data_IF_255427594042
#
_entry.id   IF_255427594042
#
_cell.length_a   1.000
_cell.length_b   1.000
_cell.length_c   1.000
_cell.angle_alpha   90.00
_cell.angle_beta   90.00
_cell.angle_gamma   90.00
#
_symmetry.space_group_name_H-M   'P 1'
#
loop_
_entity.id
_entity.type
_entity.pdbx_description
1 polymer ?
#
# COMPACT_ATOMS: atom_id res chain seq x y z
N UNK A 1 34.79 20.03 -24.06
CA UNK A 1 33.65 20.14 -24.82
C UNK A 1 33.66 18.36 -24.14
N UNK A 2 34.62 17.69 -24.37
CA UNK A 2 34.58 16.38 -23.96
C UNK A 2 34.55 15.90 -22.49
N UNK A 3 35.44 17.10 -21.54
CA UNK A 3 35.26 16.69 -19.91
C UNK A 3 33.46 16.99 -19.59
N UNK A 4 32.64 18.39 -19.95
CA UNK A 4 31.66 18.35 -19.86
C UNK A 4 30.46 17.56 -20.38
N UNK A 5 30.57 16.86 -20.89
CA UNK A 5 30.04 15.27 -21.03
C UNK A 5 30.05 14.54 -19.83
N UNK A 6 30.92 14.28 -19.59
CA UNK A 6 31.38 13.03 -18.63
C UNK A 6 30.62 13.40 -17.03
N UNK A 7 30.86 15.07 -16.57
CA UNK A 7 30.33 15.76 -15.72
C UNK A 7 28.62 15.25 -15.69
N UNK A 8 27.73 15.26 -16.58
CA UNK A 8 26.96 15.60 -16.94
C UNK A 8 25.94 13.47 -16.52
N UNK A 9 27.17 12.97 -16.80
CA UNK A 9 26.97 11.30 -16.65
C UNK A 9 26.52 10.60 -15.70
N UNK A 10 27.61 11.38 -14.52
CA UNK A 10 27.72 11.07 -13.15
C UNK A 10 26.36 11.82 -12.15
N UNK A 11 25.75 13.08 -12.47
CA UNK A 11 24.70 13.25 -11.96
C UNK A 11 23.54 12.85 -12.04
N UNK A 12 23.49 11.59 -12.32
CA UNK A 12 21.99 10.36 -12.83
C UNK A 12 22.09 9.65 -12.59
N UNK A 13 23.23 9.11 -11.13
CA UNK A 13 22.94 7.87 -10.19
C UNK A 13 22.24 8.45 -9.30
N UNK A 14 20.88 8.89 -8.89
CA UNK A 14 20.06 8.79 -7.99
C UNK A 14 20.05 7.49 -7.59
N UNK A 15 20.96 7.08 -6.40
CA UNK A 15 20.49 5.85 -5.85
C UNK A 15 19.03 5.91 -5.37
N UNK A 16 18.09 5.60 -5.93
CA UNK A 16 16.96 5.18 -5.26
C UNK A 16 17.02 4.48 -4.36
N UNK A 17 17.32 4.24 -3.24
CA UNK A 17 17.30 4.11 -1.82
C UNK A 17 16.01 4.02 -1.39
N UNK A 18 14.90 2.92 -2.29
CA UNK A 18 13.43 3.27 -1.02
C UNK A 18 13.99 1.32 -0.50
N UNK A 19 14.67 1.99 0.81
CA UNK A 19 14.82 0.70 1.49
C UNK A 19 13.57 0.66 2.32
N UNK A 20 12.81 0.33 2.47
CA UNK A 20 11.94 -0.21 3.17
C UNK A 20 12.33 -0.37 5.03
N UNK A 21 12.14 0.14 6.08
CA UNK A 21 12.44 -0.05 7.36
C UNK A 21 11.41 -1.33 8.13
N UNK A 22 11.78 -2.36 7.60
CA UNK A 22 11.27 -3.36 8.27
C UNK A 22 10.96 -3.45 9.58
N UNK A 23 11.94 -2.92 10.55
CA UNK A 23 12.46 -3.08 11.72
C UNK A 23 11.10 -1.94 12.81
N UNK A 24 10.32 -1.42 11.77
CA UNK A 24 9.33 -0.85 12.70
C UNK A 24 7.88 -1.20 12.77
N UNK A 25 8.05 -2.83 13.14
CA UNK A 25 6.61 -3.32 13.53
C UNK A 25 6.11 -2.85 14.71
N UNK A 26 4.66 -2.86 14.47
CA UNK A 26 4.48 -2.78 15.66
C UNK A 26 2.67 -3.43 16.07
N UNK A 27 1.92 -3.65 16.65
CA UNK A 27 0.46 -3.84 16.37
C UNK A 27 -0.17 -2.30 16.27
N UNK A 28 -1.25 -3.31 16.13
CA UNK A 28 -2.12 -2.03 15.93
C UNK A 28 -2.71 -1.40 17.32
N UNK A 29 -2.89 -0.09 17.09
CA UNK A 29 -3.53 0.33 18.38
C UNK A 29 -5.21 0.24 18.72
N UNK A 30 -5.83 1.11 19.62
CA UNK A 30 -6.84 0.59 19.83
C UNK A 30 -7.88 1.45 18.46
N UNK A 31 -7.83 2.37 18.42
CA UNK A 31 -8.42 3.60 16.96
C UNK A 31 -7.45 3.18 15.24
N UNK A 32 -6.52 2.00 15.88
CA UNK A 32 -6.35 1.72 14.08
C UNK A 32 -6.81 0.44 13.42
N UNK A 33 -7.26 0.46 12.13
CA UNK A 33 -7.99 -0.64 11.25
C UNK A 33 -7.07 -1.50 10.37
N UNK A 34 -7.87 -2.29 10.95
CA UNK A 34 -7.17 -3.82 9.45
C UNK A 34 -8.59 -4.17 8.87
N UNK A 35 -8.18 -5.00 7.19
CA UNK A 35 -8.88 -5.26 6.90
C UNK A 35 -8.62 -6.74 7.13
N UNK A 36 -9.46 -7.47 6.41
CA UNK A 36 -9.83 -9.35 6.07
C UNK A 36 -8.08 -9.18 5.30
N UNK A 37 -7.89 -8.82 4.18
CA UNK A 37 -6.14 -8.60 3.57
C UNK A 37 -5.51 -8.85 4.63
N UNK A 38 -3.90 -10.19 4.27
CA UNK A 38 -3.41 -10.26 5.35
C UNK A 38 -1.96 -9.27 5.15
N UNK A 39 -1.97 -8.70 3.44
CA UNK A 39 -0.93 -8.22 2.85
C UNK A 39 -0.81 -6.58 3.18
N UNK A 40 -1.90 -5.88 3.21
CA UNK A 40 -1.51 -4.50 3.72
C UNK A 40 -2.40 -4.23 5.03
N UNK A 41 -2.68 -5.23 5.82
CA UNK A 41 -2.28 -5.18 6.98
C UNK A 41 -0.87 -4.99 7.62
N UNK A 42 -0.15 -6.22 7.14
CA UNK A 42 1.27 -6.62 7.38
C UNK A 42 1.61 -5.42 7.28
N UNK A 43 1.61 -4.41 5.73
CA UNK A 43 1.97 -3.17 5.81
C UNK A 43 2.02 -2.00 6.69
N UNK A 44 0.70 -2.30 6.89
CA UNK A 44 0.44 -1.01 7.84
C UNK A 44 1.14 -1.77 9.50
N UNK A 45 1.28 -2.46 10.08
CA UNK A 45 1.88 -2.76 10.72
C UNK A 45 3.10 -2.14 10.90
N UNK A 46 3.93 -2.79 9.54
CA UNK A 46 5.84 -2.08 9.36
C UNK A 46 5.38 -0.73 9.22
N UNK A 47 4.51 -0.14 9.53
CA UNK A 47 4.65 1.75 8.88
C UNK A 47 4.21 1.80 7.45
N UNK A 48 4.66 0.80 6.40
CA UNK A 48 4.94 0.98 5.15
C UNK A 48 3.39 2.01 4.91
N UNK A 49 2.37 1.25 4.85
CA UNK A 49 0.96 1.73 4.49
C UNK A 49 0.69 2.66 5.89
N UNK A 50 -0.34 3.64 5.61
CA UNK A 50 -0.25 4.46 6.68
C UNK A 50 -1.25 3.68 8.26
N UNK A 51 0.40 3.77 9.46
CA UNK A 51 -0.44 2.83 10.33
C UNK A 51 -1.72 2.55 11.15
N UNK A 52 -2.39 3.95 10.84
CA UNK A 52 -4.39 3.54 11.05
C UNK A 52 -4.90 2.67 10.29
N UNK A 53 -4.36 2.54 8.86
CA UNK A 53 -4.73 1.75 8.40
C UNK A 53 -6.11 2.70 7.34
N UNK A 54 -5.96 3.74 7.45
CA UNK A 54 -7.17 4.67 7.19
C UNK A 54 -6.80 5.54 6.01
N UNK A 55 -7.29 6.21 5.49
CA UNK A 55 -6.94 7.04 3.89
C UNK A 55 -6.01 6.26 2.92
N UNK A 56 -6.26 5.37 2.41
CA UNK A 56 -5.82 4.30 1.34
C UNK A 56 -5.56 5.13 0.22
N UNK A 57 -5.13 5.30 -0.68
CA UNK A 57 -5.50 6.01 -1.82
C UNK A 57 -4.36 5.34 -2.99
N UNK A 58 -5.04 4.93 -4.47
CA UNK A 58 -3.98 4.38 -5.71
C UNK A 58 -2.69 4.59 -5.01
N UNK A 59 -2.12 5.90 -5.14
CA UNK A 59 -0.92 6.28 -4.76
C UNK A 59 0.01 5.79 -3.69
N UNK A 60 -0.55 5.61 -2.71
CA UNK A 60 -0.10 5.18 -1.44
C UNK A 60 0.38 3.30 -1.27
N UNK A 61 -0.88 2.90 -2.15
CA UNK A 61 -1.23 1.65 -1.95
C UNK A 61 0.41 1.13 -3.23
N UNK A 62 0.23 1.80 -4.21
CA UNK A 62 1.00 1.66 -4.91
C UNK A 62 2.54 1.71 -4.71
N UNK A 63 2.88 2.42 -4.09
CA UNK A 63 4.23 2.82 -3.56
C UNK A 63 4.16 1.89 -2.62
N UNK A 64 3.52 1.56 -1.36
CA UNK A 64 4.00 0.38 -0.63
C UNK A 64 3.78 -1.07 -0.64
N UNK A 65 2.85 -1.19 -1.63
CA UNK A 65 2.77 -2.55 -2.16
C UNK A 65 4.20 -2.69 -2.67
N UNK A 66 4.44 -2.12 -3.87
CA UNK A 66 6.08 -2.28 -4.48
C UNK A 66 7.06 -2.40 -3.91
N UNK A 67 7.49 -1.55 -2.81
CA UNK A 67 8.58 -0.90 -1.78
C UNK A 67 8.43 -2.03 -0.83
N UNK A 68 7.16 -2.05 -0.67
CA UNK A 68 7.04 -3.40 0.84
C UNK A 68 6.94 -4.89 0.79
N UNK A 69 6.48 -5.37 -0.60
CA UNK A 69 6.77 -6.38 -1.17
C UNK A 69 7.34 -7.08 -2.58
N UNK A 70 7.24 -6.13 -3.44
CA UNK A 70 7.67 -6.05 -4.54
C UNK A 70 6.93 -6.85 -5.52
N UNK A 71 5.37 -6.41 -5.44
CA UNK A 71 4.74 -7.05 -6.12
C UNK A 71 4.18 -6.18 -7.25
N UNK A 72 3.77 -6.11 -8.13
CA UNK A 72 3.18 -5.06 -9.02
C UNK A 72 1.54 -4.76 -9.11
N UNK A 73 1.30 -4.02 -10.21
CA UNK A 73 0.04 -3.86 -9.87
C UNK A 73 -1.51 -4.56 -9.71
N UNK A 74 -0.91 -5.69 -9.38
CA UNK A 74 -2.46 -6.75 -9.62
C UNK A 74 -2.75 -6.69 -8.27
N UNK A 75 -2.05 -7.48 -6.81
CA UNK A 75 -2.33 -6.72 -5.44
C UNK A 75 -2.99 -5.42 -5.54
N UNK A 76 -2.44 -4.70 -6.13
CA UNK A 76 -3.00 -3.39 -5.89
C UNK A 76 -4.14 -2.86 -6.49
N UNK A 77 -4.44 -3.64 -7.85
CA UNK A 77 -5.92 -3.59 -8.42
C UNK A 77 -6.93 -4.62 -7.45
N UNK A 78 -6.46 -5.57 -7.14
CA UNK A 78 -7.51 -6.46 -6.24
C UNK A 78 -7.83 -4.94 -4.45
N UNK A 79 -6.75 -5.30 -4.12
CA UNK A 79 -7.12 -4.47 -2.82
C UNK A 79 -7.46 -2.68 -2.73
N UNK A 80 -6.89 -2.12 -4.18
CA UNK A 80 -7.78 -0.90 -4.52
C UNK A 80 -8.71 -0.83 -4.47
N UNK A 81 -9.15 -1.53 -5.75
CA UNK A 81 -10.22 -1.78 -6.48
C UNK A 81 -11.44 -2.13 -5.06
N UNK A 82 -11.30 -3.57 -4.40
CA UNK A 82 -12.47 -3.86 -3.49
C UNK A 82 -12.47 -2.78 -2.57
N UNK A 83 -11.14 -2.21 -1.80
CA UNK A 83 -11.50 -1.18 -1.05
C UNK A 83 -12.27 -0.05 -1.70
N UNK A 84 -12.22 0.69 -2.54
CA UNK A 84 -12.98 1.93 -3.52
C UNK A 84 -14.41 1.24 -3.41
N UNK A 85 -15.00 0.12 -4.15
CA UNK A 85 -16.35 0.36 -4.02
C UNK A 85 -16.93 -0.83 -2.89
N UNK A 86 -15.94 -1.05 -2.02
CA UNK A 86 -16.53 -1.20 -0.47
C UNK A 86 -16.44 0.48 0.30
N UNK A 87 -16.27 1.39 -0.07
CA UNK A 87 -15.92 2.71 0.70
C UNK A 87 -17.35 3.04 0.58
N UNK A 88 -18.03 3.44 2.02
CA UNK A 88 -19.47 4.56 1.99
C UNK A 88 -19.34 5.15 1.01
N UNK A 89 -18.13 5.81 0.70
CA UNK A 89 -18.31 7.36 -0.23
C UNK A 89 -17.31 7.24 -0.98
N UNK A 90 -17.31 6.49 -2.53
CA UNK A 90 -16.13 6.29 -3.28
C UNK A 90 -15.52 7.43 -3.93
N UNK A 91 -16.26 8.35 -4.26
CA UNK A 91 -16.10 10.59 -4.63
C UNK A 91 -14.82 10.79 -3.67
N UNK A 92 -14.82 10.10 -2.59
CA UNK A 92 -13.25 10.65 -1.57
C UNK A 92 -11.95 10.16 -2.08
N UNK A 93 -12.26 9.04 -2.78
CA UNK A 93 -10.98 8.74 -3.59
C UNK A 93 -9.83 8.28 -2.93
N UNK A 94 -10.38 7.56 -1.82
CA UNK A 94 -9.90 6.97 -0.65
C UNK A 94 -10.81 5.78 0.39
N UNK A 95 -10.15 4.67 0.48
CA UNK A 95 -10.78 3.81 1.34
C UNK A 95 -10.14 3.46 2.66
N UNK A 96 -10.64 3.15 4.09
CA UNK A 96 -10.12 2.35 5.22
C UNK A 96 -10.01 0.83 4.76
N UNK A 97 -8.80 0.05 5.34
CA UNK A 97 -8.60 -1.15 5.55
C UNK A 97 -10.08 -1.86 5.54
N UNK A 98 -10.83 -1.74 6.79
CA UNK A 98 -12.12 -2.54 6.69
C UNK A 98 -13.31 -2.12 5.40
N UNK A 99 -12.79 -1.32 5.23
CA UNK A 99 -13.83 -0.91 3.77
C UNK A 99 -13.93 -2.25 2.63
N UNK A 100 -12.75 -3.12 2.84
CA UNK A 100 -12.81 -4.20 2.32
C UNK A 100 -13.55 -5.52 2.72
N UNK A 101 -13.74 -5.60 3.82
CA UNK A 101 -14.52 -6.05 4.69
C UNK A 101 -15.88 -6.26 4.61
N UNK A 102 -16.40 -5.47 3.12
CA UNK A 102 -17.75 -5.56 2.64
C UNK A 102 -18.13 -6.82 1.78
N UNK A 103 -18.79 -7.42 2.69
CA UNK A 103 -19.28 -9.01 2.09
C UNK A 103 -20.09 -9.31 0.15
N UNK A 104 -19.66 -9.52 -0.81
CA UNK A 104 -20.62 -9.74 -2.13
C UNK A 104 -19.68 -8.09 -2.85
N UNK A 105 -18.94 -7.47 -2.28
CA UNK A 105 -18.01 -6.45 -2.96
C UNK A 105 -16.86 -6.70 -3.18
N UNK A 106 -16.75 -7.46 -3.97
CA UNK A 106 -15.10 -7.75 -4.92
C UNK A 106 -14.14 -8.67 -4.05
N UNK A 107 -13.86 -8.19 -3.15
CA UNK A 107 -12.79 -8.40 -2.04
C UNK A 107 -12.68 -9.53 -0.99
N UNK A 108 -13.89 -9.48 -0.20
CA UNK A 108 -13.86 -10.18 0.95
C UNK A 108 -15.09 -11.26 0.04
N UNK A 109 -15.27 -12.59 0.52
CA UNK A 109 -15.59 -13.59 0.13
C UNK A 109 -15.62 -14.66 0.69
N UNK A 110 -16.37 -15.71 0.44
CA UNK A 110 -16.90 -17.11 1.79
C UNK A 110 -15.18 -18.00 1.09
N UNK A 111 -14.98 -18.93 2.14
CA UNK A 111 -14.20 -19.85 2.15
C UNK A 111 -12.50 -19.26 1.84
N UNK A 112 -12.74 -18.36 2.69
CA UNK A 112 -11.21 -17.79 3.13
C UNK A 112 -10.42 -18.37 3.50
N UNK A 113 -8.93 -18.37 3.83
CA UNK A 113 -8.07 -19.25 4.21
C UNK A 113 -7.87 -18.45 6.07
N UNK A 114 -8.35 -17.72 6.52
CA UNK A 114 -8.08 -17.31 7.77
C UNK A 114 -9.22 -15.99 8.09
#
# INVERSE_FOLDING_TARGET
>A
MLTAVVVMFIRCLSLVSASVDYTRWHPQGPDDIRGPCPAPNSLANHGILPHNGKGMTYPILLKGILEGLNVGFDLILVAGTGGMLGAKNPLRLYFNLNDLSNHDLFAEHDASLS
#
